data_IF_379847647589
#
_entry.id   IF_379847647589
#
_cell.length_a   1.000
_cell.length_b   1.000
_cell.length_c   1.000
_cell.angle_alpha   90.00
_cell.angle_beta   90.00
_cell.angle_gamma   90.00
#
_symmetry.space_group_name_H-M   'P 1'
#
loop_
_entity.id
_entity.type
_entity.pdbx_description
1 polymer ?
#
# COMPACT_ATOMS: atom_id res chain seq x y z
N UNK A 1 3.69 -2.23 12.98
CA UNK A 1 2.95 -3.35 12.54
C UNK A 1 1.72 -3.44 13.25
N UNK A 2 1.59 -4.08 14.52
CA UNK A 2 -0.19 -4.04 14.87
C UNK A 2 -1.07 -3.06 14.37
N UNK A 3 -1.23 -1.68 14.33
CA UNK A 3 -1.71 -0.74 13.59
C UNK A 3 -2.22 -1.11 12.18
N UNK A 4 -0.96 -1.37 11.31
CA UNK A 4 -1.14 -1.72 9.79
C UNK A 4 -2.04 -3.15 9.67
N UNK A 5 -1.46 -3.89 10.68
CA UNK A 5 -2.43 -5.57 10.35
C UNK A 5 -3.99 -5.43 10.72
N UNK A 6 -4.17 -4.26 11.93
CA UNK A 6 -5.46 -3.86 12.25
C UNK A 6 -5.91 -3.21 11.36
N UNK A 7 -5.38 -2.12 10.72
CA UNK A 7 -6.10 -1.76 9.13
C UNK A 7 -6.50 -2.83 8.13
N UNK A 8 -5.24 -3.48 8.01
CA UNK A 8 -5.86 -4.84 6.76
C UNK A 8 -7.11 -5.82 7.59
N UNK A 9 -7.05 -6.13 8.62
CA UNK A 9 -8.46 -6.59 8.96
C UNK A 9 -9.57 -5.22 8.82
N UNK A 10 -9.54 -4.19 9.04
CA UNK A 10 -10.57 -3.62 9.14
C UNK A 10 -10.71 -3.24 7.25
N UNK A 11 -9.90 -3.17 6.65
CA UNK A 11 -10.44 -2.90 5.34
C UNK A 11 -11.15 -4.04 4.74
N UNK A 12 -10.52 -5.74 5.09
CA UNK A 12 -11.58 -6.59 4.56
C UNK A 12 -12.94 -6.96 5.60
N UNK A 13 -12.78 -6.04 6.16
CA UNK A 13 -14.05 -6.25 7.14
C UNK A 13 -15.57 -4.72 6.62
N UNK A 14 -14.72 -4.32 5.96
CA UNK A 14 -15.77 -3.26 4.89
C UNK A 14 -15.45 -2.12 5.78
N UNK A 15 -14.88 -1.92 6.84
CA UNK A 15 -14.66 -1.04 7.91
C UNK A 15 -13.86 0.16 7.51
N UNK A 16 -13.91 1.03 6.50
CA UNK A 16 -13.38 1.66 5.59
C UNK A 16 -12.66 2.97 6.15
N UNK A 17 -13.32 3.86 7.51
CA UNK A 17 -12.38 5.08 8.20
C UNK A 17 -11.74 4.26 9.65
N UNK A 18 -12.23 3.12 9.76
CA UNK A 18 -11.07 2.05 10.77
C UNK A 18 -9.99 2.12 10.51
N UNK A 19 -10.35 1.15 9.22
CA UNK A 19 -9.15 1.04 8.26
C UNK A 19 -7.87 1.92 7.80
N UNK A 20 -8.43 2.99 7.35
CA UNK A 20 -7.39 4.28 7.15
C UNK A 20 -7.06 4.62 8.01
N UNK A 21 -8.04 5.13 9.17
CA UNK A 21 -7.11 5.65 10.58
C UNK A 21 -6.38 4.63 11.51
N UNK A 22 -6.35 3.62 11.16
CA UNK A 22 -5.23 2.28 11.83
C UNK A 22 -3.83 2.05 10.87
N UNK A 23 -4.23 2.38 9.90
CA UNK A 23 -2.80 1.75 8.80
C UNK A 23 -2.11 3.95 8.65
N UNK A 24 -3.10 4.56 8.51
CA UNK A 24 -2.07 6.06 8.96
C UNK A 24 -1.58 6.32 10.38
N UNK A 25 -1.97 5.59 11.50
CA UNK A 25 -1.43 5.56 13.07
C UNK A 25 -0.07 4.71 12.26
N UNK A 26 0.12 3.61 11.65
CA UNK A 26 0.88 3.19 11.56
C UNK A 26 2.17 3.86 10.93
N UNK A 27 2.05 4.43 10.16
CA UNK A 27 2.57 5.40 9.30
C UNK A 27 3.48 6.65 10.19
N UNK A 28 2.70 7.24 11.30
CA UNK A 28 3.01 7.92 12.34
C UNK A 28 4.03 7.36 13.58
N UNK A 29 3.48 6.34 13.54
CA UNK A 29 4.65 5.67 14.94
C UNK A 29 6.14 4.90 14.51
N UNK A 30 5.77 4.53 12.81
CA UNK A 30 7.43 4.84 12.17
C UNK A 30 6.96 5.10 10.59
N UNK A 31 7.67 6.60 10.77
CA UNK A 31 8.18 7.35 9.76
C UNK A 31 9.12 7.26 9.32
N UNK A 32 9.18 6.94 7.90
CA UNK A 32 10.28 7.05 6.96
C UNK A 32 11.87 7.86 7.11
N UNK A 33 11.32 8.73 7.72
CA UNK A 33 12.47 9.51 8.52
C UNK A 33 13.53 9.06 9.45
N UNK A 34 12.60 8.18 10.32
CA UNK A 34 13.32 7.49 11.37
C UNK A 34 13.84 6.23 10.93
N UNK A 35 13.25 5.59 10.58
CA UNK A 35 13.24 4.12 9.72
C UNK A 35 12.93 3.79 8.56
N UNK A 36 14.04 4.31 7.24
CA UNK A 36 13.64 4.01 6.05
C UNK A 36 13.35 3.01 5.24
N UNK A 37 13.17 1.60 6.23
CA UNK A 37 12.79 0.28 6.09
C UNK A 37 11.57 0.09 6.37
N UNK A 38 11.43 -0.17 7.35
CA UNK A 38 10.15 -0.33 8.42
C UNK A 38 8.91 0.94 8.20
N UNK A 39 9.50 1.94 7.63
CA UNK A 39 8.81 3.25 7.29
C UNK A 39 7.78 2.76 5.89
N UNK A 40 9.06 2.69 4.70
CA UNK A 40 8.48 1.81 3.93
C UNK A 40 7.21 0.71 3.86
N UNK A 41 7.51 0.05 4.64
CA UNK A 41 6.82 -1.25 4.69
C UNK A 41 5.25 -0.70 5.22
N UNK A 42 5.92 -0.02 6.54
CA UNK A 42 4.35 0.96 7.25
C UNK A 42 3.30 1.57 5.86
N UNK A 43 3.59 2.18 5.02
CA UNK A 43 3.74 3.08 3.61
C UNK A 43 3.07 1.80 2.70
N UNK A 44 3.78 0.96 2.67
CA UNK A 44 3.24 -0.29 1.35
C UNK A 44 1.99 -0.93 2.30
N UNK A 45 1.59 -1.28 3.50
CA UNK A 45 0.31 -1.27 4.40
C UNK A 45 -0.55 -0.49 3.79
N UNK A 46 -0.03 0.92 3.85
CA UNK A 46 -1.59 2.15 3.79
C UNK A 46 -1.56 2.20 2.60
N UNK A 47 -0.80 1.97 1.64
CA UNK A 47 -1.14 2.01 0.20
C UNK A 47 -2.23 0.30 -0.56
N UNK A 48 -1.75 -0.54 -0.06
CA UNK A 48 -2.64 -1.66 0.06
C UNK A 48 -4.12 -1.45 0.79
N UNK A 49 -4.33 -0.72 1.98
CA UNK A 49 -5.32 -1.09 2.67
C UNK A 49 -6.21 0.71 1.86
N UNK A 50 -5.56 1.76 1.24
CA UNK A 50 -6.22 2.31 0.00
C UNK A 50 -6.92 1.69 -0.75
N UNK A 51 -6.22 1.07 -1.36
CA UNK A 51 -6.67 0.04 -2.71
C UNK A 51 -8.23 -0.68 -2.37
N UNK A 52 -7.78 -1.14 -1.46
CA UNK A 52 -8.62 -2.13 -0.81
C UNK A 52 -10.67 -1.70 -0.50
N UNK A 53 -10.26 -0.20 0.12
CA UNK A 53 -11.56 0.23 0.17
C UNK A 53 -11.57 1.43 -0.50
N UNK A 54 -11.28 1.54 -2.05
CA UNK A 54 -11.68 2.20 -2.91
C UNK A 54 -10.82 3.08 -3.18
N UNK A 55 -9.94 4.08 -2.36
CA UNK A 55 -9.54 5.31 -2.45
C UNK A 55 -8.34 5.23 -3.12
N UNK A 56 -8.60 5.31 -4.84
CA UNK A 56 -7.55 5.07 -5.76
C UNK A 56 -6.92 6.41 -5.92
N UNK A 57 -7.41 7.27 -5.46
CA UNK A 57 -6.59 8.54 -5.13
C UNK A 57 -5.85 9.11 -4.43
N UNK A 58 -5.65 8.11 -3.58
CA UNK A 58 -4.85 8.42 -1.93
C UNK A 58 -3.44 6.99 -2.73
N UNK A 59 -4.05 5.26 -2.51
CA UNK A 59 -3.29 4.56 -3.29
C UNK A 59 -2.41 4.88 -4.23
N UNK A 60 -3.15 5.22 -5.67
CA UNK A 60 -2.22 5.39 -6.66
C UNK A 60 -0.61 6.10 -6.40
N UNK A 61 -1.17 7.04 -5.97
CA UNK A 61 0.40 7.89 -5.69
C UNK A 61 1.36 7.55 -4.62
N UNK A 62 0.83 6.70 -4.26
CA UNK A 62 1.34 6.36 -3.08
C UNK A 62 2.38 5.15 -3.59
N UNK A 63 2.04 3.88 -4.48
CA UNK A 63 2.72 3.29 -5.14
C UNK A 63 3.38 4.03 -5.89
N UNK A 64 3.11 4.58 -6.52
CA UNK A 64 4.05 5.25 -8.02
C UNK A 64 5.28 5.50 -6.91
N UNK A 65 5.19 5.96 -5.53
CA UNK A 65 6.39 6.78 -4.38
C UNK A 65 7.11 5.40 -4.62
N UNK A 66 6.14 4.40 -3.71
CA UNK A 66 6.86 3.30 -3.40
C UNK A 66 8.21 2.66 -4.22
N UNK A 67 7.48 2.54 -5.32
CA UNK A 67 8.13 1.55 -6.59
C UNK A 67 9.30 2.65 -7.07
N UNK A 68 9.54 3.89 -6.60
CA UNK A 68 10.81 4.90 -6.70
C UNK A 68 11.54 4.29 -5.43
N UNK A 69 10.81 3.61 -3.93
CA UNK A 69 11.71 3.72 -2.83
C UNK A 69 12.66 2.31 -2.26
N UNK A 70 13.85 2.31 -2.36
CA UNK A 70 14.70 0.88 -2.19
C UNK A 70 14.13 0.32 -0.82
N UNK A 71 13.61 -0.85 -0.87
CA UNK A 71 13.34 -1.58 0.50
C UNK A 71 11.35 -1.81 0.72
N UNK A 72 10.66 -1.06 -0.17
CA UNK A 72 9.60 -1.42 -0.50
C UNK A 72 9.02 -2.91 -1.03
N UNK A 73 10.04 -4.10 -0.55
CA UNK A 73 9.85 -4.91 -1.19
C UNK A 73 9.90 -6.24 0.18
N UNK A 74 8.74 -7.01 0.62
CA UNK A 74 8.80 -7.89 1.34
C UNK A 74 8.24 -9.43 0.75
N UNK A 75 8.35 -10.35 1.47
CA UNK A 75 7.80 -11.48 1.12
C UNK A 75 6.71 -11.65 1.53
N UNK A 76 5.85 -10.87 2.06
CA UNK A 76 4.19 -10.49 2.38
C UNK A 76 3.43 -9.88 1.27
N UNK A 77 2.28 -10.06 1.90
CA UNK A 77 0.64 -9.45 0.87
C UNK A 77 1.03 -7.75 0.30
N UNK A 78 2.04 -7.78 0.69
CA UNK A 78 1.87 -5.87 0.87
C UNK A 78 3.21 -5.21 0.15
N UNK A 79 4.13 -5.86 -0.24
CA UNK A 79 5.22 -6.07 -1.20
C UNK A 79 4.88 -4.83 -2.48
N UNK A 80 5.75 -4.26 -3.05
CA UNK A 80 5.14 -3.11 -4.09
C UNK A 80 6.35 -3.52 -4.97
N UNK A 81 6.55 -4.40 -5.74
CA UNK A 81 6.96 -4.77 -7.13
C UNK A 81 6.31 -4.45 -8.24
N UNK A 82 6.72 -4.23 -9.25
CA UNK A 82 6.00 -4.51 -10.94
C UNK A 82 5.29 -5.71 -10.75
N UNK A 83 6.42 -6.56 -10.67
CA UNK A 83 5.57 -7.76 -10.60
C UNK A 83 4.33 -8.71 -9.78
N UNK A 84 4.66 -7.77 -8.27
CA UNK A 84 3.51 -7.89 -7.35
C UNK A 84 2.51 -7.14 -7.73
N UNK A 85 2.20 -6.12 -8.15
CA UNK A 85 1.31 -5.11 -8.58
C UNK A 85 0.57 -6.23 -9.94
N UNK A 86 1.38 -6.69 -10.61
CA UNK A 86 1.04 -7.63 -11.67
C UNK A 86 -0.16 -9.01 -11.94
N UNK A 87 0.02 -9.34 -10.56
CA UNK A 87 0.05 -10.57 -10.06
C UNK A 87 -0.45 -11.06 -8.92
N UNK A 88 -0.83 -10.20 -7.72
CA UNK A 88 -1.11 -10.55 -6.67
C UNK A 88 -2.24 -9.82 -6.39
N UNK A 89 -3.33 -10.69 -5.73
CA UNK A 89 -4.95 -10.57 -5.87
C UNK A 89 -5.49 -9.03 -4.77
N UNK A 90 -4.48 -9.12 -3.96
CA UNK A 90 -4.44 -7.64 -3.29
C UNK A 90 -4.77 -6.77 -3.81
N UNK A 91 -4.62 -6.15 -5.33
CA UNK A 91 -4.41 -5.22 -6.11
C UNK A 91 -5.24 -5.47 -6.94
N UNK A 92 -6.30 -6.57 -6.84
CA UNK A 92 -7.42 -6.58 -7.70
C UNK A 92 -8.46 -5.32 -7.82
N UNK A 93 -8.43 -4.96 -6.64
CA UNK A 93 -9.47 -3.85 -6.59
C UNK A 93 -9.10 -2.33 -7.69
N UNK A 94 -8.13 -2.33 -7.62
CA UNK A 94 -7.36 -1.05 -8.22
C UNK A 94 -6.87 -1.55 -9.96
N UNK A 95 -6.41 -2.61 -10.29
CA UNK A 95 -6.05 -3.32 -11.05
C UNK A 95 -6.68 -2.32 -12.62
N UNK A 96 -7.85 -2.34 -12.05
CA UNK A 96 -8.24 -2.06 -13.59
C UNK A 96 -8.92 -0.56 -14.02
N UNK A 97 -7.77 0.60 -12.99
CA UNK A 97 -7.52 1.72 -13.32
C UNK A 97 -6.38 1.77 -14.09
N UNK A 98 -6.75 3.54 -15.31
CA UNK A 98 -5.94 3.60 -16.16
C UNK A 98 -4.07 3.86 -15.70
N UNK A 99 -4.68 4.79 -14.77
CA UNK A 99 -3.36 5.27 -13.97
C UNK A 99 -2.48 4.03 -13.48
N UNK A 100 -3.38 2.64 -13.08
CA UNK A 100 -2.53 1.92 -12.36
C UNK A 100 -1.78 0.99 -12.91
N UNK A 101 -2.48 1.28 -14.57
CA UNK A 101 -2.14 0.02 -15.56
C UNK A 101 -0.77 0.87 -16.13
N UNK A 102 -0.48 2.17 -16.35
CA UNK A 102 0.56 2.63 -16.68
C UNK A 102 1.61 2.61 -15.37
N UNK A 103 1.67 2.45 -14.49
CA UNK A 103 2.68 1.69 -13.23
C UNK A 103 3.25 0.73 -13.83
N UNK A 104 2.93 -0.34 -14.71
CA UNK A 104 2.89 -1.96 -14.85
C UNK A 104 3.89 -1.60 -15.87
N UNK A 105 4.06 -1.25 -16.76
CA UNK A 105 4.64 -0.90 -17.72
C UNK A 105 5.64 -0.10 -17.48
N UNK A 106 6.79 -0.10 -16.48
CA UNK A 106 7.90 0.41 -16.07
C UNK A 106 8.22 1.60 -16.52
N UNK A 107 7.39 2.31 -16.99
CA UNK A 107 7.83 3.91 -17.50
C UNK A 107 7.79 5.24 -16.22
N UNK A 108 9.19 5.25 -15.49
CA UNK A 108 9.04 6.74 -15.29
C UNK A 108 8.88 7.67 -15.73
#
# INVERSE_FOLDING_TARGET
DRHANLGWFYAFAGKKDEAIREGRRAVELKPESKDAFDGAIMNCYLALIYARVGEKELAIPLIERLLKTPGAVDSVDYSITVNDLKHCWEWDPIRNDPRFQKLLTGTP
#
